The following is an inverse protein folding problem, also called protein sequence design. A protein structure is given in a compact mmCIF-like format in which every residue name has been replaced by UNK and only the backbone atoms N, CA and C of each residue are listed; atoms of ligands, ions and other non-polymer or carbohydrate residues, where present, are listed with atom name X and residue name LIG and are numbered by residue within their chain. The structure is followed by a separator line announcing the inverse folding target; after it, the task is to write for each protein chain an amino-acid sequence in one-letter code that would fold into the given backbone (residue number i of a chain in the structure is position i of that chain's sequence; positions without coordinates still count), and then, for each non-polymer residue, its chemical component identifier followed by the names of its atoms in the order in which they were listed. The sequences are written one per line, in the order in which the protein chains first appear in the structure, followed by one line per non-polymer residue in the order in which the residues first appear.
data_IF_791227323657
#
_entry.id   IF_791227323657
#
_cell.length_a   1.000
_cell.length_b   1.000
_cell.length_c   1.000
_cell.angle_alpha   90.00
_cell.angle_beta   90.00
_cell.angle_gamma   90.00
#
_symmetry.space_group_name_H-M   'P 1'
#
loop_
_entity.id
_entity.type
_entity.pdbx_description
1 polymer ?
#
# COMPACT_ATOMS: atom_id res chain seq x y z
N UNK A 1 -17.21 10.03 10.99
CA UNK A 1 -15.55 10.09 11.45
C UNK A 1 -15.97 11.19 12.28
N UNK A 2 -15.09 11.59 13.16
CA UNK A 2 -14.61 12.72 14.06
C UNK A 2 -14.75 13.96 13.26
N UNK A 3 -13.62 13.60 12.18
CA UNK A 3 -13.09 14.99 11.83
C UNK A 3 -14.46 15.38 10.33
N UNK A 4 -15.56 14.60 10.13
CA UNK A 4 -16.27 14.99 9.38
C UNK A 4 -17.56 15.70 10.23
N UNK A 5 -17.61 15.87 11.56
CA UNK A 5 -18.44 16.12 12.47
C UNK A 5 -17.98 17.76 12.90
N UNK A 6 -16.50 18.11 12.71
CA UNK A 6 -15.90 19.16 12.88
C UNK A 6 -16.61 20.51 12.44
N UNK A 7 -16.75 21.62 12.89
CA UNK A 7 -17.08 22.86 12.17
C UNK A 7 -16.59 22.94 10.87
N UNK A 8 -16.73 23.37 10.06
CA UNK A 8 -15.90 23.53 8.94
C UNK A 8 -15.34 25.47 9.05
N UNK A 9 -16.01 25.79 10.13
CA UNK A 9 -14.91 27.37 10.23
C UNK A 9 -14.17 27.52 11.68
N UNK A 10 -14.09 25.87 12.45
CA UNK A 10 -13.00 26.03 13.15
C UNK A 10 -11.60 25.09 12.58
N UNK A 11 -10.13 25.53 13.01
CA UNK A 11 -9.22 24.98 12.51
C UNK A 11 -9.29 23.27 13.48
N UNK A 12 -8.28 22.32 12.44
CA UNK A 12 -8.01 20.99 13.15
C UNK A 12 -6.88 20.89 13.74
N UNK A 13 -6.85 20.03 14.44
CA UNK A 13 -5.02 19.70 14.66
C UNK A 13 -5.01 18.46 13.92
N UNK A 14 -3.78 18.77 12.89
CA UNK A 14 -3.46 17.44 12.23
C UNK A 14 -2.02 17.23 12.43
N UNK A 15 -1.68 15.83 12.99
CA UNK A 15 -0.46 15.57 12.98
C UNK A 15 0.39 15.20 11.45
N UNK A 16 1.92 16.16 11.30
CA UNK A 16 3.16 15.77 11.14
C UNK A 16 4.42 15.36 11.23
N UNK A 17 4.82 13.98 11.90
CA UNK A 17 5.77 13.88 12.32
C UNK A 17 5.35 13.31 14.11
N UNK A 18 5.85 14.24 14.41
CA UNK A 18 5.62 14.13 16.12
C UNK A 18 5.12 15.57 16.70
N UNK A 19 4.63 16.40 15.47
CA UNK A 19 4.13 18.01 15.98
C UNK A 19 2.66 17.71 15.51
N UNK A 20 1.94 18.48 16.34
CA UNK A 20 0.52 18.64 15.98
C UNK A 20 0.48 20.49 15.62
N UNK A 21 -0.17 20.44 14.42
CA UNK A 21 -0.61 21.72 13.57
C UNK A 21 -1.98 21.76 13.54
N UNK A 22 -2.46 23.39 13.54
CA UNK A 22 -3.80 23.81 13.45
C UNK A 22 -3.73 24.05 12.27
N UNK A 23 -5.11 23.29 11.12
CA UNK A 23 -5.24 23.81 10.19
C UNK A 23 -6.70 23.30 9.49
N UNK A 24 -6.36 24.65 8.49
CA UNK A 24 -8.40 24.16 8.36
C UNK A 24 -8.70 22.52 7.70
N UNK A 25 -10.23 22.43 8.38
CA UNK A 25 -10.89 21.20 8.03
C UNK A 25 -10.75 20.58 6.55
N UNK A 26 -11.05 21.31 5.45
CA UNK A 26 -10.60 21.49 4.09
C UNK A 26 -9.22 20.87 3.81
N UNK A 27 -8.43 22.01 4.47
CA UNK A 27 -6.38 21.00 4.15
C UNK A 27 -6.18 19.35 4.82
N UNK A 28 -6.95 19.61 5.93
CA UNK A 28 -6.57 17.75 6.62
C UNK A 28 -7.28 17.05 5.49
N UNK A 29 -8.46 17.37 5.23
CA UNK A 29 -9.12 16.18 3.98
C UNK A 29 -8.64 15.87 3.01
N UNK A 30 -8.14 17.17 2.54
CA UNK A 30 -7.11 16.71 1.38
C UNK A 30 -5.72 16.15 1.34
N UNK A 31 -5.27 16.50 2.56
CA UNK A 31 -4.14 15.43 3.12
C UNK A 31 -4.34 14.11 3.30
N UNK A 32 -5.28 13.83 3.91
CA UNK A 32 -5.43 12.47 4.38
C UNK A 32 -6.04 11.82 3.33
N UNK A 33 -6.55 12.22 2.01
CA UNK A 33 -7.11 11.88 1.28
C UNK A 33 -6.18 11.54 -0.13
N UNK A 34 -5.17 12.99 -0.41
CA UNK A 34 -3.80 12.32 -0.56
C UNK A 34 -3.16 11.22 0.09
N UNK A 35 -3.20 10.82 1.36
CA UNK A 35 -2.05 10.11 1.67
C UNK A 35 -2.57 8.56 1.22
N UNK A 36 -4.33 9.04 1.96
CA UNK A 36 -5.04 7.48 1.28
C UNK A 36 -4.50 7.09 0.04
N UNK A 37 -4.91 7.94 -0.82
CA UNK A 37 -4.27 7.27 -2.41
C UNK A 37 -2.56 6.62 -2.63
N UNK A 38 -1.74 7.79 -1.84
CA UNK A 38 -0.61 7.40 -2.30
C UNK A 38 -0.19 6.22 -1.61
N UNK A 39 -0.87 5.38 -0.02
CA UNK A 39 -1.17 4.19 0.37
C UNK A 39 -1.64 3.05 -0.61
N UNK A 40 -2.87 3.29 -0.94
CA UNK A 40 -3.39 2.44 -2.09
C UNK A 40 -2.04 2.36 -2.86
N UNK A 41 -1.75 3.17 -3.65
CA UNK A 41 -0.77 3.02 -4.70
C UNK A 41 0.25 2.00 -4.58
N UNK A 42 1.16 2.19 -3.83
CA UNK A 42 2.20 1.38 -2.53
C UNK A 42 1.52 0.51 -2.46
N UNK A 43 -0.02 -0.11 -1.62
CA UNK A 43 -0.41 -1.40 -1.75
C UNK A 43 -0.56 -2.49 -3.52
N UNK A 44 -1.15 -1.36 -4.03
CA UNK A 44 -1.21 -2.24 -5.61
C UNK A 44 0.25 -2.23 -6.13
N UNK A 45 1.20 -1.56 -5.81
CA UNK A 45 2.49 -2.20 -6.32
C UNK A 45 3.25 -3.21 -5.69
N UNK A 46 3.14 -3.06 -4.31
CA UNK A 46 3.43 -4.53 -4.07
C UNK A 46 2.50 -5.96 -4.35
N UNK A 47 1.61 -5.46 -4.32
CA UNK A 47 0.71 -6.90 -4.72
C UNK A 47 0.98 -7.03 -6.29
N UNK A 48 1.30 -6.24 -6.99
CA UNK A 48 1.84 -6.78 -8.19
C UNK A 48 3.82 -7.28 -8.79
N UNK A 49 4.10 -6.62 -7.39
CA UNK A 49 5.33 -7.40 -7.00
C UNK A 49 5.08 -9.23 -6.60
N UNK A 50 4.18 -9.51 -5.45
CA UNK A 50 4.15 -10.56 -5.12
C UNK A 50 3.57 -11.32 -6.40
N UNK A 51 2.70 -11.14 -6.74
CA UNK A 51 2.00 -12.07 -8.15
C UNK A 51 3.07 -11.95 -9.09
N UNK A 52 3.96 -11.43 -9.72
CA UNK A 52 5.07 -11.26 -10.53
C UNK A 52 6.00 -12.32 -9.69
N UNK A 53 6.47 -12.51 -8.34
CA UNK A 53 8.02 -13.07 -7.51
C UNK A 53 6.58 -14.96 -7.96
N UNK A 54 5.51 -14.93 -7.62
CA UNK A 54 5.21 -16.28 -7.57
C UNK A 54 5.08 -16.96 -8.80
N UNK A 55 4.97 -16.17 -9.91
CA UNK A 55 4.70 -16.13 -11.28
C UNK A 55 6.04 -16.85 -12.16
N UNK A 56 7.18 -16.20 -11.35
CA UNK A 56 8.28 -16.19 -11.97
C UNK A 56 9.14 -17.71 -10.73
N UNK A 57 8.23 -17.99 -9.78
CA UNK A 57 8.59 -19.23 -9.27
C UNK A 57 8.08 -20.26 -9.92
N UNK A 58 6.65 -20.57 -10.49
CA UNK A 58 6.32 -21.24 -11.23
C UNK A 58 6.57 -21.94 -12.37
N UNK A 59 7.00 -20.43 -12.93
CA UNK A 59 8.15 -20.69 -14.80
C UNK A 59 9.82 -21.42 -14.03
N UNK A 60 10.01 -21.26 -12.83
CA UNK A 60 11.30 -21.62 -12.41
C UNK A 60 11.19 -22.85 -12.05
N UNK A 61 10.24 -23.42 -11.58
CA UNK A 61 9.57 -24.72 -10.63
C UNK A 61 9.22 -25.63 -12.76
N UNK A 62 8.70 -24.92 -13.41
CA UNK A 62 8.54 -26.13 -14.91
C UNK A 62 10.06 -25.93 -15.31
N UNK A 63 10.60 -24.93 -15.38
CA UNK A 63 12.05 -24.69 -16.15
C UNK A 63 12.88 -26.16 -15.64
N UNK A 64 13.10 -26.51 -13.92
CA UNK A 64 13.80 -27.42 -13.30
C UNK A 64 13.11 -28.63 -13.52
N UNK A 65 11.95 -28.93 -13.55
CA UNK A 65 11.24 -30.49 -14.07
C UNK A 65 12.11 -30.67 -14.96
N UNK A 66 11.65 -29.81 -16.30
CA UNK A 66 11.80 -30.21 -17.66
C UNK A 66 13.35 -30.57 -18.02
N UNK A 67 13.85 -29.77 -16.93
CA UNK A 67 15.58 -30.39 -16.95
C UNK A 67 15.99 -31.88 -15.69
N UNK A 68 15.74 -31.74 -15.19
CA UNK A 68 15.92 -32.56 -13.89
C UNK A 68 15.11 -33.64 -13.77
N UNK A 69 13.91 -33.58 -14.52
CA UNK A 69 12.58 -34.57 -14.29
C UNK A 69 12.45 -35.18 -12.66
N UNK A 70 12.45 -36.46 -12.45
CA UNK A 70 12.44 -37.10 -11.56
C UNK A 70 13.70 -37.14 -10.76
N UNK A 71 14.82 -36.97 -10.95
CA UNK A 71 16.20 -36.64 -9.99
C UNK A 71 15.78 -35.43 -8.95
N UNK A 72 14.71 -34.82 -9.23
CA UNK A 72 14.66 -33.44 -7.78
C UNK A 72 13.20 -33.64 -7.58
N UNK A 73 13.08 -33.46 -6.29
CA UNK A 73 11.40 -32.96 -5.87
C UNK A 73 11.14 -31.19 -5.40
N UNK A 74 10.40 -30.44 -5.93
CA UNK A 74 10.39 -29.10 -5.34
C UNK A 74 8.66 -28.28 -5.08
N UNK A 75 8.30 -29.78 -5.04
CA UNK A 75 6.33 -29.86 -4.00
C UNK A 75 6.81 -29.71 -2.23
#
# INVERSE_FOLDING_TARGET
MELELADEDEPVEYKIGEAFFHISLKRAQMLLQKDQESIDSEINGLQGEIDQCQQEMKDLKVALYAKFGKQINLD
#
